data_IF_812676922444
#
_entry.id   IF_812676922444
#
_cell.length_a   1.000
_cell.length_b   1.000
_cell.length_c   1.000
_cell.angle_alpha   90.00
_cell.angle_beta   90.00
_cell.angle_gamma   90.00
#
_symmetry.space_group_name_H-M   'P 1'
#
loop_
_entity.id
_entity.type
_entity.pdbx_description
1 polymer ?
#
# COMPACT_ATOMS: atom_id res chain seq x y z
N UNK A 1 53.82 -18.98 -1.81
CA UNK A 1 53.74 -17.77 -1.41
C UNK A 1 52.20 -17.03 -2.05
N UNK A 2 52.16 -17.65 -3.17
CA UNK A 2 51.23 -17.21 -3.89
C UNK A 2 49.43 -17.96 -4.00
N UNK A 3 50.00 -19.20 -3.25
CA UNK A 3 49.21 -19.81 -2.57
C UNK A 3 48.04 -19.19 -1.24
N UNK A 4 49.15 -18.71 -0.15
CA UNK A 4 48.29 -17.73 0.95
C UNK A 4 47.79 -16.92 0.52
N UNK A 5 48.18 -15.97 -0.47
CA UNK A 5 47.94 -14.70 -0.84
C UNK A 5 46.16 -15.21 -1.78
N UNK A 6 46.14 -16.10 -2.19
CA UNK A 6 45.01 -16.34 -2.67
C UNK A 6 43.94 -16.71 -1.96
N UNK A 7 44.13 -17.49 -0.83
CA UNK A 7 42.77 -18.02 0.20
C UNK A 7 42.96 -16.46 1.05
N UNK A 8 43.26 -15.52 1.41
CA UNK A 8 43.44 -14.34 2.03
C UNK A 8 42.46 -13.30 1.49
N UNK A 9 42.71 -12.87 0.11
CA UNK A 9 42.03 -12.57 -0.78
C UNK A 9 40.05 -12.91 -1.07
N UNK A 10 39.96 -14.36 -0.81
CA UNK A 10 38.35 -14.88 -1.24
C UNK A 10 37.85 -15.16 0.24
N UNK A 11 38.50 -14.99 1.51
CA UNK A 11 38.45 -15.21 2.74
C UNK A 11 37.97 -13.04 2.82
N UNK A 12 38.77 -12.09 2.40
CA UNK A 12 38.30 -11.06 2.53
C UNK A 12 36.77 -10.87 1.04
N UNK A 13 36.83 -11.25 0.42
CA UNK A 13 35.54 -11.02 -0.55
C UNK A 13 34.56 -11.82 -0.16
N UNK A 14 34.51 -12.81 0.95
CA UNK A 14 33.35 -13.30 1.80
C UNK A 14 33.31 -12.32 3.12
N UNK A 15 33.99 -11.77 3.44
CA UNK A 15 33.64 -10.88 4.80
C UNK A 15 32.98 -9.85 4.22
N UNK A 16 33.67 -8.81 2.71
CA UNK A 16 32.66 -7.85 2.57
C UNK A 16 31.27 -8.49 1.81
N UNK A 17 31.09 -9.39 1.33
CA UNK A 17 30.34 -9.68 0.49
C UNK A 17 29.03 -10.04 2.02
N UNK A 18 29.02 -10.07 3.06
CA UNK A 18 28.74 -10.46 4.46
C UNK A 18 28.62 -8.54 4.86
N UNK A 19 29.07 -7.80 4.73
CA UNK A 19 29.14 -6.26 5.31
C UNK A 19 28.47 -6.04 4.28
N UNK A 20 27.74 -5.56 3.00
CA UNK A 20 27.09 -5.17 2.27
C UNK A 20 25.45 -5.61 2.08
N UNK A 21 24.73 -6.79 3.04
CA UNK A 21 24.13 -7.02 3.08
C UNK A 21 23.31 -5.82 4.50
N UNK A 22 23.09 -4.83 3.85
CA UNK A 22 22.57 -4.20 4.80
C UNK A 22 20.79 -3.76 4.25
N UNK A 23 20.78 -4.08 3.28
CA UNK A 23 19.28 -4.43 2.29
C UNK A 23 18.62 -5.34 3.81
N UNK A 24 17.51 -4.14 4.97
CA UNK A 24 16.31 -4.55 5.66
C UNK A 24 15.91 -5.23 4.51
N UNK A 25 15.11 -6.47 4.67
CA UNK A 25 13.66 -7.31 3.76
C UNK A 25 13.13 -5.99 3.91
N UNK A 26 12.08 -6.11 2.54
CA UNK A 26 11.61 -5.09 1.54
C UNK A 26 10.40 -6.19 1.65
N UNK A 27 8.85 -5.20 1.63
CA UNK A 27 7.48 -6.41 1.43
C UNK A 27 6.68 -5.58 0.63
N UNK A 28 6.16 -5.89 -0.36
CA UNK A 28 5.33 -5.41 -1.24
C UNK A 28 4.03 -5.32 -0.82
N UNK A 29 3.06 -3.96 -1.03
CA UNK A 29 1.75 -4.04 -1.08
C UNK A 29 0.97 -3.52 -1.91
N UNK A 30 0.35 -4.28 -2.95
CA UNK A 30 -0.52 -5.27 -2.33
C UNK A 30 0.41 -6.95 -2.02
N UNK A 31 0.37 -7.85 -1.17
CA UNK A 31 1.33 -9.29 -1.42
C UNK A 31 1.40 -9.59 -2.57
N UNK A 32 2.36 -10.06 -3.18
CA UNK A 32 2.30 -11.17 -4.76
C UNK A 32 1.87 -12.50 -4.52
N UNK A 33 1.46 -12.84 -3.36
CA UNK A 33 1.39 -14.44 -3.28
C UNK A 33 -0.35 -14.54 -3.02
N UNK A 34 -1.00 -13.72 -3.02
CA UNK A 34 -2.45 -13.71 -3.17
C UNK A 34 -3.26 -13.53 -3.98
N UNK A 35 -2.49 -13.50 -4.83
CA UNK A 35 -3.20 -13.05 -6.67
C UNK A 35 -3.90 -11.33 -6.43
N UNK A 36 -3.51 -10.84 -5.74
CA UNK A 36 -3.92 -9.33 -5.28
C UNK A 36 -3.01 -8.63 -6.05
N UNK A 37 -3.91 -8.13 -7.53
CA UNK A 37 -2.63 -7.36 -8.51
C UNK A 37 -2.10 -5.97 -8.03
N UNK A 38 -2.74 -5.05 -7.47
CA UNK A 38 -2.69 -3.43 -7.32
C UNK A 38 -3.39 -2.57 -6.65
N UNK A 39 -2.95 -2.11 -5.66
CA UNK A 39 -3.65 -0.93 -5.13
C UNK A 39 -4.07 0.03 -6.40
N UNK A 40 -5.66 1.03 -6.24
CA UNK A 40 -5.61 2.11 -7.44
C UNK A 40 -6.17 2.91 -7.05
N UNK A 41 -6.41 4.46 -7.45
CA UNK A 41 -6.46 5.09 -6.96
C UNK A 41 -6.95 6.24 -8.62
N UNK A 42 -8.06 6.24 -8.58
CA UNK A 42 -8.69 7.10 -9.95
C UNK A 42 -8.38 9.02 -9.88
N UNK A 43 -8.55 9.35 -10.72
CA UNK A 43 -8.20 10.71 -10.91
C UNK A 43 -9.77 11.52 -10.26
N UNK A 44 -10.12 12.62 -10.21
CA UNK A 44 -10.69 13.73 -9.47
C UNK A 44 -11.84 13.61 -10.22
N UNK A 45 -11.87 13.32 -11.54
CA UNK A 45 -12.91 13.20 -12.02
C UNK A 45 -13.30 11.62 -12.95
N UNK A 46 -12.93 10.48 -12.07
CA UNK A 46 -13.20 9.18 -11.96
C UNK A 46 -14.78 8.99 -11.76
N UNK A 47 -15.38 8.13 -12.36
CA UNK A 47 -16.66 7.59 -12.06
C UNK A 47 -16.65 6.75 -11.32
N UNK A 48 -17.53 6.59 -10.33
CA UNK A 48 -18.22 5.77 -9.41
C UNK A 48 -18.50 4.42 -9.64
N UNK A 49 -19.49 4.32 -10.96
CA UNK A 49 -19.46 3.13 -12.14
C UNK A 49 -18.83 2.69 -12.50
N UNK A 50 -17.00 2.80 -11.85
CA UNK A 50 -16.22 1.96 -12.74
C UNK A 50 -15.40 1.80 -10.98
N UNK A 51 -15.99 1.99 -9.92
CA UNK A 51 -15.45 1.51 -8.62
C UNK A 51 -14.06 2.71 -8.12
N UNK A 52 -14.53 4.31 -9.23
CA UNK A 52 -14.08 5.10 -8.36
C UNK A 52 -14.50 5.66 -6.94
N UNK A 53 -13.43 5.98 -5.98
CA UNK A 53 -14.28 6.76 -4.66
C UNK A 53 -13.60 8.52 -4.90
N UNK A 54 -14.09 9.07 -4.11
CA UNK A 54 -13.54 10.58 -3.89
C UNK A 54 -12.73 10.82 -2.92
N UNK A 55 -12.51 9.94 -1.91
CA UNK A 55 -11.74 9.79 -0.28
C UNK A 55 -10.58 9.12 -0.63
N UNK A 56 -9.44 9.63 -0.22
CA UNK A 56 -8.02 9.39 -0.76
C UNK A 56 -8.06 7.61 -0.55
N UNK A 57 -7.16 6.92 -1.23
CA UNK A 57 -6.56 6.17 -0.38
C UNK A 57 -5.22 5.68 0.43
N UNK A 58 -5.41 5.47 1.89
CA UNK A 58 -4.55 5.73 2.99
C UNK A 58 -4.37 4.03 3.26
N UNK A 59 -2.60 4.41 3.46
CA UNK A 59 -2.10 3.00 3.89
C UNK A 59 -1.06 3.72 5.15
N UNK A 60 -1.56 3.16 6.28
CA UNK A 60 -0.65 3.53 7.56
C UNK A 60 0.12 2.48 7.58
N UNK A 61 1.57 3.15 8.35
CA UNK A 61 2.68 2.24 8.53
C UNK A 61 2.80 2.07 10.02
N UNK A 62 2.79 1.29 10.99
CA UNK A 62 2.84 0.89 12.40
C UNK A 62 4.56 0.15 12.68
N UNK A 63 5.07 1.26 13.09
CA UNK A 63 6.61 1.08 13.33
C UNK A 63 6.68 0.79 14.47
N UNK A 64 7.53 -0.42 15.55
CA UNK A 64 7.57 -0.31 16.65
C UNK A 64 8.61 0.82 17.53
N UNK A 65 8.54 0.98 18.30
CA UNK A 65 9.44 2.56 18.92
C UNK A 65 10.60 1.68 19.48
N UNK A 66 11.28 0.64 19.62
CA UNK A 66 12.27 0.08 19.76
C UNK A 66 12.82 0.20 18.12
N UNK A 67 12.52 0.24 17.02
CA UNK A 67 13.07 0.59 15.80
C UNK A 67 13.83 2.37 15.73
N UNK A 68 14.89 2.55 15.53
CA UNK A 68 15.14 3.83 15.42
C UNK A 68 16.01 4.22 14.24
N UNK A 69 16.17 3.53 13.74
CA UNK A 69 16.76 3.68 11.73
C UNK A 69 16.07 3.72 10.98
N UNK A 70 16.11 4.26 9.64
CA UNK A 70 15.17 4.74 8.70
C UNK A 70 14.42 3.81 8.83
N UNK A 71 12.58 4.04 7.83
CA UNK A 71 12.28 3.39 7.01
C UNK A 71 12.20 3.49 5.30
N UNK A 72 11.77 2.56 4.57
CA UNK A 72 11.60 3.53 3.17
C UNK A 72 10.56 2.85 2.33
N UNK A 73 10.27 3.83 1.95
CA UNK A 73 9.06 3.54 1.06
C UNK A 73 9.30 3.91 -0.39
N UNK A 74 8.81 3.13 -1.32
CA UNK A 74 8.48 3.51 -2.97
C UNK A 74 7.62 2.88 -3.06
N UNK A 75 7.47 3.29 -4.61
CA UNK A 75 6.60 3.19 -5.27
C UNK A 75 6.70 2.73 -6.60
N UNK A 76 5.79 1.29 -6.98
CA UNK A 76 5.80 0.68 -8.18
C UNK A 76 4.88 1.10 -9.02
N UNK A 77 5.59 1.28 -10.20
CA UNK A 77 4.35 1.92 -11.59
C UNK A 77 3.61 3.14 -10.77
N UNK A 78 4.32 4.11 -10.24
CA UNK A 78 3.54 5.35 -9.82
C UNK A 78 3.20 6.20 -10.90
N UNK A 79 3.35 6.24 -12.60
CA UNK A 79 3.06 7.02 -13.45
C UNK A 79 1.43 7.01 -13.66
N UNK A 80 0.47 7.70 -14.31
CA UNK A 80 -0.31 7.31 -15.12
C UNK A 80 -0.72 7.02 -16.45
N UNK A 81 -0.56 5.85 -17.35
CA UNK A 81 -0.23 5.29 -18.13
C UNK A 81 0.31 4.12 -18.98
N UNK A 82 -0.09 4.22 -20.47
CA UNK A 82 0.78 3.15 -20.75
C UNK A 82 0.42 1.27 -20.71
N UNK A 83 0.78 0.70 -19.52
CA UNK A 83 0.86 -0.89 -19.57
C UNK A 83 -0.15 -1.18 -18.31
N UNK A 84 -0.06 -0.53 -17.18
CA UNK A 84 -0.71 -1.19 -16.40
C UNK A 84 -1.98 -0.36 -15.78
N UNK A 85 -1.94 0.82 -16.25
CA UNK A 85 -3.30 1.87 -16.01
C UNK A 85 -4.01 1.58 -16.81
N UNK A 86 -5.56 1.71 -16.29
CA UNK A 86 -6.63 2.32 -17.05
C UNK A 86 -7.14 3.67 -17.48
N UNK A 87 -7.23 4.09 -18.70
CA UNK A 87 -7.22 4.90 -19.65
C UNK A 87 -8.79 5.36 -20.07
N UNK A 88 -9.40 6.38 -19.61
CA UNK A 88 -10.36 6.50 -20.02
C UNK A 88 -10.18 7.85 -21.17
N UNK A 89 -10.60 7.52 -22.15
CA UNK A 89 -10.43 8.27 -23.43
C UNK A 89 -8.91 8.47 -23.36
N UNK A 90 -8.37 9.95 -23.12
CA UNK A 90 -7.16 10.67 -22.82
C UNK A 90 -6.19 10.25 -21.50
N UNK A 91 -5.16 10.30 -21.61
CA UNK A 91 -4.31 10.32 -20.54
C UNK A 91 -4.41 11.85 -19.76
N UNK A 92 -5.11 12.35 -18.76
CA UNK A 92 -4.93 13.45 -18.37
C UNK A 92 -5.02 13.48 -16.36
N UNK A 93 -4.87 11.73 -15.90
CA UNK A 93 -4.57 11.88 -14.23
C UNK A 93 -3.71 12.27 -14.18
N UNK A 94 -3.59 12.99 -12.92
CA UNK A 94 -2.46 13.17 -11.62
C UNK A 94 -2.65 12.38 -10.42
N UNK A 95 -2.03 12.00 -9.89
CA UNK A 95 -1.94 11.45 -8.92
C UNK A 95 -1.19 11.78 -7.59
N UNK A 96 -1.47 12.08 -6.19
CA UNK A 96 -0.39 12.78 -5.48
C UNK A 96 -0.11 11.56 -4.16
N UNK A 97 0.60 11.40 -3.83
CA UNK A 97 1.72 10.14 -2.80
C UNK A 97 2.02 11.34 -1.55
N UNK A 98 1.35 11.54 -0.77
CA UNK A 98 1.83 12.39 0.08
C UNK A 98 2.35 11.57 1.56
N UNK A 99 3.19 11.04 2.38
CA UNK A 99 3.80 10.68 3.73
C UNK A 99 3.77 11.56 4.71
N UNK A 100 3.07 11.48 5.97
CA UNK A 100 3.08 12.10 6.73
C UNK A 100 3.18 11.24 8.35
N UNK A 101 3.86 11.94 8.71
CA UNK A 101 4.29 11.63 10.26
C UNK A 101 4.00 12.61 11.31
N UNK A 102 4.32 12.53 12.92
CA UNK A 102 4.22 13.38 13.75
C UNK A 102 3.04 13.01 14.19
N UNK A 103 2.27 14.00 15.48
CA UNK A 103 1.24 14.15 16.03
C UNK A 103 0.05 14.67 14.91
N UNK A 104 -0.84 13.65 15.01
CA UNK A 104 -2.31 13.33 14.23
C UNK A 104 -2.12 12.78 13.15
N UNK A 105 -0.89 11.95 12.43
CA UNK A 105 -0.87 11.16 11.51
C UNK A 105 -1.95 9.94 11.57
N UNK A 106 -1.56 9.30 12.55
CA UNK A 106 -2.60 8.44 13.18
C UNK A 106 -3.80 8.94 13.55
N UNK A 107 -4.00 9.53 14.67
CA UNK A 107 -4.78 9.95 15.91
C UNK A 107 -5.70 10.62 15.34
N UNK A 108 -5.71 11.54 14.34
CA UNK A 108 -6.72 12.43 13.32
C UNK A 108 -7.58 11.51 13.05
N UNK A 109 -7.31 10.19 12.49
CA UNK A 109 -8.49 9.65 11.45
C UNK A 109 -8.92 8.17 12.11
N UNK A 110 -7.82 7.37 12.78
CA UNK A 110 -7.80 6.03 13.47
C UNK A 110 -8.54 5.73 13.79
N UNK A 111 -9.85 4.81 13.24
CA UNK A 111 -10.95 4.37 14.23
C UNK A 111 -12.44 5.07 13.63
N UNK A 112 -11.73 6.39 12.66
CA UNK A 112 -13.13 7.03 12.22
C UNK A 112 -13.65 6.26 11.07
N UNK A 113 -15.08 6.53 10.76
CA UNK A 113 -15.79 6.22 9.67
C UNK A 113 -15.28 7.23 8.09
N UNK A 114 -14.56 6.43 7.04
CA UNK A 114 -15.01 7.07 6.35
C UNK A 114 -15.31 8.86 6.07
N UNK A 115 -16.55 8.93 6.21
CA UNK A 115 -17.46 9.91 5.72
C UNK A 115 -17.67 10.61 7.08
N UNK A 116 -16.86 10.35 7.96
CA UNK A 116 -16.29 11.21 9.05
C UNK A 116 -15.13 12.21 9.28
N UNK A 117 -14.53 11.65 8.38
CA UNK A 117 -13.32 12.70 8.23
C UNK A 117 -13.18 14.03 7.42
N UNK A 118 -13.03 14.48 8.01
CA UNK A 118 -13.26 16.34 6.72
C UNK A 118 -11.33 16.28 6.43
N UNK A 119 -10.44 15.86 6.87
CA UNK A 119 -9.10 16.04 7.06
C UNK A 119 -8.32 14.88 6.88
N UNK A 120 -7.78 14.54 5.88
CA UNK A 120 -6.45 13.31 5.26
C UNK A 120 -5.02 13.91 5.56
N UNK A 121 -4.88 15.18 5.58
CA UNK A 121 -3.76 15.68 5.43
C UNK A 121 -3.56 15.98 6.87
N UNK A 122 -4.36 15.83 7.95
CA UNK A 122 -3.46 15.90 9.63
C UNK A 122 -2.11 15.26 9.79
N UNK A 123 -1.21 15.98 10.21
CA UNK A 123 -0.21 15.62 10.56
C UNK A 123 0.85 16.44 10.07
N UNK A 124 2.29 16.39 10.16
CA UNK A 124 3.28 16.41 9.22
C UNK A 124 3.63 15.82 8.38
N UNK A 125 4.02 17.22 7.22
CA UNK A 125 4.06 16.14 5.95
C UNK A 125 5.44 16.18 5.81
N UNK A 126 6.03 15.42 5.72
CA UNK A 126 6.99 14.36 5.47
C UNK A 126 8.00 14.57 3.79
N UNK A 127 7.49 14.32 3.12
CA UNK A 127 7.39 14.22 1.93
C UNK A 127 6.18 13.93 0.58
N UNK A 128 6.26 14.68 -0.27
CA UNK A 128 4.87 14.47 -1.56
C UNK A 128 5.46 14.25 -2.68
N UNK A 129 4.56 13.68 -3.90
CA UNK A 129 5.49 13.42 -4.95
C UNK A 129 4.17 13.11 -5.79
N UNK A 130 3.99 14.44 -7.00
CA UNK A 130 2.77 14.29 -7.46
C UNK A 130 3.35 13.42 -9.27
N UNK A 131 2.51 12.82 -9.51
CA UNK A 131 2.82 11.31 -10.96
C UNK A 131 1.59 12.02 -11.80
N UNK A 132 2.00 12.01 -13.09
CA UNK A 132 0.47 12.10 -14.39
C UNK A 132 1.56 10.79 -15.27
N UNK A 133 1.32 11.39 -16.87
CA UNK A 133 1.51 10.46 -17.73
C UNK A 133 3.38 10.80 -17.40
N UNK A 134 4.57 10.02 -16.93
CA UNK A 134 5.62 9.96 -17.19
C UNK A 134 5.93 8.74 -17.35
N UNK A 135 6.63 8.19 -18.83
CA UNK A 135 7.18 6.73 -18.99
C UNK A 135 8.33 6.65 -18.56
N UNK A 136 8.80 7.49 -17.58
CA UNK A 136 10.13 7.07 -16.45
C UNK A 136 9.76 6.43 -16.02
N UNK A 137 8.68 6.57 -15.64
CA UNK A 137 8.04 5.95 -14.05
C UNK A 137 7.21 4.22 -14.47
N UNK A 138 6.85 4.47 -16.00
CA UNK A 138 5.95 3.15 -16.59
C UNK A 138 7.03 1.95 -15.93
N UNK A 139 6.17 0.82 -15.16
CA UNK A 139 6.54 -0.55 -14.41
C UNK A 139 7.97 -0.20 -13.81
N UNK A 140 8.61 0.99 -13.14
CA UNK A 140 9.37 1.28 -12.55
C UNK A 140 9.26 1.64 -11.33
N UNK A 141 10.71 1.80 -10.29
CA UNK A 141 10.24 2.29 -8.90
C UNK A 141 10.76 3.74 -9.00
N UNK A 142 9.41 4.49 -8.03
CA UNK A 142 9.79 6.10 -7.41
C UNK A 142 10.38 5.53 -5.70
N UNK A 143 11.76 6.13 -5.62
CA UNK A 143 11.81 5.82 -3.89
C UNK A 143 11.43 7.36 -3.22
N UNK A 144 11.35 7.26 -2.09
CA UNK A 144 11.16 8.65 -1.51
C UNK A 144 12.43 8.82 -0.38
N UNK A 145 12.96 9.63 -0.72
CA UNK A 145 14.00 9.88 0.56
C UNK A 145 14.09 8.64 1.83
N UNK A 146 14.80 8.29 2.66
CA UNK A 146 14.65 7.58 3.79
C UNK A 146 14.13 8.61 4.83
N UNK A 147 13.38 8.25 5.71
CA UNK A 147 12.61 8.58 6.62
C UNK A 147 12.77 8.22 8.12
N UNK A 148 12.96 9.08 8.81
CA UNK A 148 13.58 8.83 10.06
C UNK A 148 12.31 8.23 10.89
N UNK A 149 12.35 6.80 11.47
CA UNK A 149 11.32 6.15 12.67
C UNK A 149 11.04 7.02 13.42
N UNK A 150 12.09 8.27 13.97
CA UNK A 150 11.47 8.84 14.75
C UNK A 150 10.56 10.00 14.61
N UNK A 151 10.53 9.99 13.15
CA UNK A 151 9.54 11.13 12.79
C UNK A 151 7.80 10.95 12.69
N UNK A 152 7.75 9.44 13.07
CA UNK A 152 6.17 9.06 13.56
C UNK A 152 5.61 9.54 14.94
N UNK A 153 4.28 9.48 14.61
CA UNK A 153 3.31 9.56 16.16
C UNK A 153 3.64 8.31 16.67
N UNK A 154 3.95 9.10 18.02
CA UNK A 154 4.13 8.20 19.36
C UNK A 154 3.23 7.78 19.82
N UNK A 155 2.49 6.65 19.72
CA UNK A 155 1.34 5.85 20.51
C UNK A 155 1.77 4.35 20.81
N UNK A 156 1.23 4.33 22.14
CA UNK A 156 0.96 2.96 22.72
C UNK A 156 2.38 2.20 22.29
N UNK A 157 3.69 2.58 22.55
CA UNK A 157 4.82 1.63 22.00
C UNK A 157 5.00 1.70 20.73
N UNK A 158 4.33 2.13 19.81
CA UNK A 158 4.53 2.23 17.93
C UNK A 158 5.25 3.44 17.69
N UNK A 159 5.35 3.99 16.25
CA UNK A 159 5.13 5.09 15.79
C UNK A 159 4.62 4.80 14.79
N UNK A 160 3.36 5.97 14.71
CA UNK A 160 2.46 5.68 13.18
C UNK A 160 3.15 7.07 12.09
N UNK A 161 3.21 6.57 10.85
CA UNK A 161 2.79 7.43 9.50
C UNK A 161 1.84 6.82 8.78
N UNK A 162 1.38 7.73 7.95
CA UNK A 162 0.70 7.46 6.71
C UNK A 162 1.10 8.14 5.16
N UNK A 163 0.69 6.89 4.46
CA UNK A 163 0.96 7.42 2.91
C UNK A 163 -0.83 7.84 2.71
N UNK A 164 -0.62 8.63 2.01
CA UNK A 164 -2.18 9.51 1.30
C UNK A 164 -2.16 9.37 0.04
N UNK A 165 -2.78 8.63 -0.81
CA UNK A 165 -2.72 8.70 -2.07
C UNK A 165 -4.05 9.52 -2.62
N UNK A 166 -3.91 10.08 -3.21
CA UNK A 166 -5.38 10.85 -4.18
C UNK A 166 -4.81 11.29 -5.57
N UNK A 167 -6.40 11.26 -6.28
CA UNK A 167 -6.36 11.59 -8.17
C UNK A 167 -6.38 13.22 -7.57
N UNK A 168 -5.50 14.13 -8.21
CA UNK A 168 -5.62 15.38 -8.27
C UNK A 168 -6.85 15.74 -9.27
N UNK A 169 -6.75 15.29 -10.59
CA UNK A 169 -7.35 15.57 -11.69
C UNK A 169 -7.42 14.51 -12.49
N UNK A 170 -8.45 14.46 -13.84
CA UNK A 170 -8.68 13.32 -14.92
C UNK A 170 -9.53 12.59 -14.58
N UNK A 171 -9.58 11.35 -15.18
CA UNK A 171 -10.48 10.22 -14.84
C UNK A 171 -10.00 8.90 -15.01
N UNK A 172 -8.73 8.60 -15.41
CA UNK A 172 -7.85 7.40 -15.61
C UNK A 172 -7.69 6.86 -14.19
N UNK A 173 -7.33 5.52 -13.83
CA UNK A 173 -7.20 4.62 -12.90
C UNK A 173 -5.78 4.09 -12.73
N UNK A 174 -5.25 4.93 -11.87
CA UNK A 174 -3.96 4.63 -11.69
C UNK A 174 -3.68 3.66 -10.95
N UNK A 175 -2.99 3.01 -11.58
CA UNK A 175 -2.58 1.13 -10.55
C UNK A 175 -1.13 0.49 -10.22
N UNK A 176 -0.94 0.71 -9.25
CA UNK A 176 0.12 0.96 -8.33
C UNK A 176 0.34 -0.04 -6.92
N UNK A 177 1.64 -0.50 -6.52
CA UNK A 177 1.98 -0.86 -5.21
C UNK A 177 3.64 -0.20 -4.66
N UNK A 178 2.80 -0.27 -3.49
CA UNK A 178 4.05 0.23 -2.22
C UNK A 178 5.13 -0.96 -2.16
N UNK A 179 6.64 -0.37 -1.77
CA UNK A 179 7.30 -1.39 -1.39
C UNK A 179 7.81 -0.65 -0.16
N UNK A 180 7.73 -1.52 1.10
CA UNK A 180 8.19 -0.89 2.60
C UNK A 180 9.24 -1.63 3.43
N UNK A 181 9.71 -1.22 3.82
CA UNK A 181 11.49 -1.38 4.36
C UNK A 181 11.44 -0.45 6.24
N UNK A 182 12.08 -1.25 6.66
CA UNK A 182 11.85 -2.76 7.07
C UNK A 182 10.92 -3.89 7.01
N UNK A 183 10.61 -5.25 7.49
CA UNK A 183 9.91 -5.65 7.45
C UNK A 183 9.19 -5.99 8.69
N UNK A 184 10.26 -5.13 9.50
CA UNK A 184 9.22 -4.60 11.17
C UNK A 184 8.26 -3.48 11.04
N UNK A 185 7.69 -3.22 10.08
CA UNK A 185 7.08 -2.32 9.52
C UNK A 185 5.83 -2.51 9.25
N UNK A 186 4.86 -2.89 10.45
CA UNK A 186 3.43 -3.28 9.70
C UNK A 186 3.07 -2.34 9.22
N UNK A 187 1.90 -2.42 7.84
CA UNK A 187 1.01 -1.66 6.93
C UNK A 187 -0.37 -2.38 7.30
N UNK A 188 -1.29 -1.08 7.17
CA UNK A 188 -2.42 -2.27 7.16
C UNK A 188 -3.57 -0.47 6.82
N UNK A 189 -5.11 -0.36 6.32
CA UNK A 189 -6.08 0.49 5.62
C UNK A 189 -7.35 0.34 6.22
N UNK A 190 -7.82 0.86 6.77
CA UNK A 190 -8.96 0.87 7.37
C UNK A 190 -10.17 0.57 6.33
N UNK A 191 -9.53 1.30 4.93
CA UNK A 191 -10.60 1.33 3.85
C UNK A 191 -9.87 1.01 2.49
N UNK A 192 -9.43 -0.04 1.75
CA UNK A 192 -8.83 -0.67 0.59
C UNK A 192 -9.32 -0.34 -0.61
N UNK A 193 -8.98 0.27 -1.73
CA UNK A 193 -8.71 0.22 -2.70
C UNK A 193 -8.16 -0.81 -3.55
N UNK A 194 -8.60 -1.93 -4.37
CA UNK A 194 -7.74 -3.28 -4.80
C UNK A 194 -7.90 -3.49 -6.12
N UNK A 195 -7.54 -3.64 -6.76
CA UNK A 195 -8.11 -4.63 -8.29
C UNK A 195 -8.10 -5.80 -8.13
N UNK A 196 -9.35 -6.72 -8.08
CA UNK A 196 -9.37 -7.89 -8.74
C UNK A 196 -8.43 -8.33 -9.62
N UNK A 197 -8.14 -9.49 -9.83
CA UNK A 197 -7.49 -10.83 -10.72
C UNK A 197 -8.13 -10.82 -11.79
N UNK A 198 -7.92 -10.65 -12.92
CA UNK A 198 -8.45 -10.98 -14.03
C UNK A 198 -8.98 -12.63 -14.33
N UNK A 199 -8.58 -13.36 -14.15
CA UNK A 199 -7.90 -14.68 -14.23
C UNK A 199 -9.12 -15.33 -13.37
N UNK A 200 -10.18 -16.27 -14.07
CA UNK A 200 -10.86 -16.82 -13.94
C UNK A 200 -11.16 -17.76 -12.90
N UNK A 201 -11.29 -18.00 -11.09
CA UNK A 201 -10.76 -18.60 -10.17
C UNK A 201 -9.62 -18.51 -9.31
N UNK A 202 -9.08 -17.34 -9.94
CA UNK A 202 -8.40 -16.35 -8.96
C UNK A 202 -8.71 -16.44 -7.31
N UNK A 203 -7.82 -16.05 -6.12
CA UNK A 203 -8.56 -16.34 -4.96
C UNK A 203 -7.50 -15.20 -4.08
N UNK A 204 -8.59 -13.97 -3.76
CA UNK A 204 -7.48 -12.63 -2.64
C UNK A 204 -8.23 -13.35 -1.80
N UNK A 205 -6.63 -13.87 -0.71
CA UNK A 205 -7.11 -13.53 1.09
C UNK A 205 -7.20 -12.71 1.32
N UNK A 206 -7.94 -11.66 2.40
CA UNK A 206 -7.94 -10.71 3.27
C UNK A 206 -8.25 -11.09 4.68
N UNK A 207 -7.26 -10.68 5.64
CA UNK A 207 -7.20 -10.89 7.06
C UNK A 207 -7.52 -9.54 7.81
N UNK A 208 -8.58 -9.16 7.67
CA UNK A 208 -8.80 -7.64 8.98
C UNK A 208 -8.99 -8.24 10.22
N UNK A 209 -8.48 -7.17 10.94
CA UNK A 209 -8.15 -7.25 12.38
C UNK A 209 -9.77 -7.30 12.76
N UNK A 210 -10.22 -8.19 13.72
CA UNK A 210 -11.79 -8.11 13.66
C UNK A 210 -11.50 -7.51 15.50
N UNK A 211 -12.41 -6.69 15.34
CA UNK A 211 -12.58 -5.91 17.20
C UNK A 211 -12.73 -7.26 18.34
N UNK A 212 -12.79 -7.47 19.11
CA UNK A 212 -13.20 -8.74 20.27
C UNK A 212 -14.61 -8.42 20.51
N UNK A 213 -14.84 -7.26 20.36
CA UNK A 213 -16.50 -6.67 20.72
C UNK A 213 -17.26 -6.50 18.97
N UNK A 214 -16.83 -7.05 18.40
CA UNK A 214 -17.54 -6.94 17.29
C UNK A 214 -18.76 -7.64 17.26
N UNK A 215 -20.13 -7.34 16.49
CA UNK A 215 -21.31 -7.73 16.76
C UNK A 215 -21.44 -8.06 15.68
N UNK A 216 -20.98 -7.43 14.67
CA UNK A 216 -21.23 -8.24 13.19
C UNK A 216 -20.23 -7.98 12.28
N UNK A 217 -20.06 -8.01 11.05
CA UNK A 217 -19.33 -8.07 10.36
C UNK A 217 -19.72 -7.64 8.93
N UNK A 218 -20.07 -6.39 8.04
CA UNK A 218 -20.30 -5.96 6.64
C UNK A 218 -19.62 -5.36 5.74
N UNK A 219 -19.77 -6.38 5.03
CA UNK A 219 -18.48 -6.02 3.26
C UNK A 219 -19.75 -5.18 2.41
N UNK A 220 -18.91 -4.15 1.87
CA UNK A 220 -19.24 -3.54 0.88
C UNK A 220 -17.98 -3.59 0.09
N UNK A 221 -18.59 -4.27 -1.01
CA UNK A 221 -17.45 -3.93 -2.64
C UNK A 221 -18.29 -3.62 -3.69
N UNK A 222 -17.91 -3.41 -4.40
CA UNK A 222 -18.05 -2.89 -5.96
C UNK A 222 -17.60 -3.93 -7.02
N UNK A 223 -18.55 -4.50 -7.89
CA UNK A 223 -18.62 -4.98 -8.96
C UNK A 223 -18.25 -6.89 -8.59
N UNK A 224 -18.59 -7.32 -7.16
CA UNK A 224 -18.39 -8.31 -7.14
C UNK A 224 -20.27 -8.86 -7.12
N UNK A 225 -20.36 -8.71 -8.06
CA UNK A 225 -21.87 -9.12 -8.27
C UNK A 225 -22.00 -10.74 -8.91
N UNK A 226 -23.11 -11.22 -9.27
CA UNK A 226 -23.12 -13.08 -10.03
C UNK A 226 -22.62 -13.04 -10.88
N UNK A 227 -21.85 -12.06 -11.63
CA UNK A 227 -20.61 -12.34 -12.94
C UNK A 227 -19.19 -12.04 -12.52
N UNK A 228 -19.02 -11.05 -11.21
CA UNK A 228 -17.78 -10.35 -11.05
C UNK A 228 -16.90 -11.32 -10.00
N UNK A 229 -17.41 -12.30 -9.02
CA UNK A 229 -17.06 -13.38 -8.12
C UNK A 229 -17.82 -13.51 -6.92
N UNK A 230 -17.43 -13.99 -5.93
CA UNK A 230 -17.98 -14.62 -4.71
C UNK A 230 -17.52 -14.13 -3.58
N UNK A 231 -17.65 -13.85 -2.10
CA UNK A 231 -17.04 -13.64 -1.37
C UNK A 231 -17.49 -14.60 0.16
N UNK A 232 -16.43 -15.11 0.51
CA UNK A 232 -16.50 -16.10 1.55
C UNK A 232 -15.70 -15.48 3.07
N UNK A 233 -16.41 -15.53 4.11
CA UNK A 233 -15.82 -15.29 5.54
C UNK A 233 -15.13 -15.99 5.87
N UNK A 234 -14.50 -17.03 5.85
CA UNK A 234 -13.47 -18.16 6.53
C UNK A 234 -13.09 -17.71 8.37
N UNK A 235 -13.39 -18.47 9.03
CA UNK A 235 -13.28 -18.42 10.38
C UNK A 235 -12.37 -19.95 10.64
N UNK A 236 -11.46 -20.09 11.46
CA UNK A 236 -11.19 -21.67 12.07
C UNK A 236 -11.44 -22.78 12.06
N UNK A 237 -13.47 -22.59 12.13
CA UNK A 237 -14.26 -23.59 12.39
C UNK A 237 -15.38 -23.65 11.35
N UNK A 238 -15.26 -22.34 10.42
CA UNK A 238 -16.54 -22.47 9.54
C UNK A 238 -16.48 -21.47 7.77
N UNK A 239 -16.86 -21.53 6.93
CA UNK A 239 -16.93 -20.56 5.86
C UNK A 239 -18.61 -20.28 5.91
N UNK A 240 -18.69 -18.94 5.43
CA UNK A 240 -19.81 -18.23 5.59
C UNK A 240 -19.50 -17.74 4.28
N UNK A 241 -20.67 -18.30 3.15
CA UNK A 241 -21.17 -17.35 2.30
C UNK A 241 -21.72 -15.96 2.06
N UNK A 242 -21.25 -14.64 1.79
CA UNK A 242 -21.91 -13.59 2.21
C UNK A 242 -23.17 -13.06 1.02
N UNK A 243 -24.64 -13.21 1.49
CA UNK A 243 -25.94 -12.64 0.61
C UNK A 243 -25.37 -11.72 0.15
N UNK A 244 -25.95 -11.95 -1.41
CA UNK A 244 -25.91 -10.59 -2.39
C UNK A 244 -24.56 -10.64 -2.91
N UNK A 245 -23.59 -12.24 -3.03
CA UNK A 245 -22.46 -12.42 -3.91
C UNK A 245 -23.17 -13.88 -4.54
N UNK A 246 -23.85 -14.39 -4.28
CA UNK A 246 -24.51 -15.06 -5.39
C UNK A 246 -26.36 -15.16 -5.17
N UNK A 247 -26.48 -15.25 -5.87
CA UNK A 247 -27.93 -15.26 -6.60
C UNK A 247 -28.59 -13.58 -6.86
#
# INVERSE_FOLDING_TARGET
>A
MRRKIFSFIVLISVFFSFALVKDGLCYRIPPEDDDMGYLYVFGEDGKSSYGAKKEPQVIFLRVPKTYNEDIEVSIYDPDVGEFLDEKSGKWNTKTRFSIFGGEGAYSSIAGLNEEDITDFGEGILLDVKDFGMDKKYDRKFYHFPPIGASEGEDIGGFRYFKIVIEGLSGDDNNMFSLMISPDIVETFSYVLSLRLPERRGAKIDLYPEIPKDAASIIEYNYDLDSTGGTIEIVTTSRAYDIEGSET
#
